data_IF_520460378179
#
_entry.id   IF_520460378179
#
_cell.length_a   1.000
_cell.length_b   1.000
_cell.length_c   1.000
_cell.angle_alpha   90.00
_cell.angle_beta   90.00
_cell.angle_gamma   90.00
#
_symmetry.space_group_name_H-M   'P 1'
#
loop_
_entity.id
_entity.type
_entity.pdbx_description
1 polymer ?
#
# COMPACT_ATOMS: atom_id res chain seq x y z
N UNK A 1 10.23 -19.72 -5.05
CA UNK A 1 11.36 -19.44 -4.94
C UNK A 1 11.15 -19.27 -3.07
N UNK A 2 9.82 -18.62 -2.35
CA UNK A 2 10.53 -18.69 -0.83
C UNK A 2 9.19 -19.49 -0.40
N UNK A 3 9.47 -21.18 -0.42
CA UNK A 3 8.90 -22.42 0.08
C UNK A 3 9.54 -22.42 1.99
N UNK A 4 10.68 -21.67 1.97
CA UNK A 4 10.90 -22.09 3.23
C UNK A 4 10.38 -21.27 4.26
N UNK A 5 10.02 -20.01 3.87
CA UNK A 5 9.51 -18.97 4.47
C UNK A 5 7.40 -19.43 4.47
N UNK A 6 7.22 -18.76 6.31
CA UNK A 6 5.93 -18.95 6.29
C UNK A 6 5.45 -17.81 5.20
N UNK A 7 3.73 -17.74 5.31
CA UNK A 7 3.14 -16.66 4.33
C UNK A 7 3.26 -15.49 4.88
N UNK A 8 3.18 -15.11 5.98
CA UNK A 8 3.85 -13.95 6.35
C UNK A 8 4.98 -12.89 5.74
N UNK A 9 6.50 -13.89 5.94
CA UNK A 9 7.36 -13.56 5.83
C UNK A 9 7.54 -13.94 3.65
N UNK A 10 6.82 -14.87 3.87
CA UNK A 10 6.58 -14.66 1.78
C UNK A 10 5.69 -13.12 1.54
N UNK A 11 4.70 -12.85 1.96
CA UNK A 11 4.11 -11.60 1.41
C UNK A 11 5.28 -9.95 2.08
N UNK A 12 5.84 -10.25 3.27
CA UNK A 12 6.74 -9.16 3.41
C UNK A 12 7.84 -9.07 2.18
N UNK A 13 8.40 -10.05 1.83
CA UNK A 13 9.23 -10.76 0.96
C UNK A 13 9.00 -9.68 -0.75
N UNK A 14 7.40 -10.33 -0.62
CA UNK A 14 6.59 -9.44 -1.91
C UNK A 14 6.71 -7.92 -1.66
N UNK A 15 6.07 -7.78 -0.88
CA UNK A 15 6.20 -6.37 -0.60
C UNK A 15 7.38 -5.46 -0.78
N UNK A 16 8.68 -5.95 0.16
CA UNK A 16 10.06 -5.13 0.28
C UNK A 16 10.42 -5.46 -1.43
N UNK A 17 9.75 -6.28 -2.64
CA UNK A 17 10.97 -6.80 -3.69
C UNK A 17 9.53 -6.13 -5.26
N UNK A 18 8.39 -5.78 -4.88
CA UNK A 18 7.17 -5.53 -5.75
C UNK A 18 6.91 -6.51 -6.09
N UNK A 19 7.34 -8.19 -5.83
CA UNK A 19 7.06 -9.34 -6.88
C UNK A 19 7.44 -9.50 -7.98
N UNK A 20 9.24 -8.66 -7.68
CA UNK A 20 9.48 -8.74 -9.09
C UNK A 20 10.38 -10.10 -8.96
N UNK A 21 10.35 -11.05 -10.08
CA UNK A 21 11.10 -12.02 -9.93
C UNK A 21 12.72 -12.32 -9.58
N UNK A 22 13.21 -11.29 -10.23
CA UNK A 22 14.87 -10.92 -9.81
C UNK A 22 15.18 -10.34 -8.71
N UNK A 23 14.39 -9.86 -8.09
CA UNK A 23 14.28 -9.02 -6.94
C UNK A 23 14.35 -10.49 -6.46
N UNK A 24 13.30 -10.97 -6.10
CA UNK A 24 12.89 -12.66 -5.28
C UNK A 24 14.31 -13.44 -5.42
N UNK A 25 14.80 -13.15 -6.13
CA UNK A 25 15.98 -14.43 -6.68
C UNK A 25 17.26 -13.86 -5.77
N UNK A 26 16.94 -12.92 -4.90
CA UNK A 26 18.34 -12.53 -4.37
C UNK A 26 18.07 -12.76 -2.32
N UNK A 27 16.43 -13.19 -2.37
CA UNK A 27 16.62 -13.28 -1.07
C UNK A 27 16.96 -14.71 -0.64
N UNK A 28 17.80 -15.38 -0.10
CA UNK A 28 18.64 -16.07 0.39
C UNK A 28 17.84 -16.71 1.71
N UNK A 29 17.07 -17.96 1.24
CA UNK A 29 15.71 -18.81 2.21
C UNK A 29 16.50 -19.65 2.53
N UNK A 30 17.84 -19.71 3.16
CA UNK A 30 18.74 -20.01 4.42
C UNK A 30 19.07 -19.38 5.68
N UNK A 31 18.57 -17.76 5.28
CA UNK A 31 19.02 -16.81 6.48
C UNK A 31 17.18 -16.41 6.30
N UNK A 32 17.07 -15.82 8.32
CA UNK A 32 16.07 -15.74 8.22
C UNK A 32 15.52 -14.36 7.47
N UNK A 33 14.04 -13.52 7.50
CA UNK A 33 13.81 -12.77 6.47
C UNK A 33 14.39 -11.35 7.27
N UNK A 34 14.76 -11.18 8.17
CA UNK A 34 15.37 -10.11 8.85
C UNK A 34 16.93 -9.84 8.59
N UNK A 35 16.94 -11.11 8.71
CA UNK A 35 18.91 -10.80 7.95
C UNK A 35 18.68 -10.20 6.26
N UNK A 36 17.86 -10.98 5.65
CA UNK A 36 17.69 -10.64 3.76
C UNK A 36 17.26 -9.03 4.02
N UNK A 37 16.70 -8.61 5.00
CA UNK A 37 16.18 -7.08 4.72
C UNK A 37 17.45 -6.32 5.07
N UNK A 38 18.39 -6.92 6.22
CA UNK A 38 19.31 -5.90 6.66
C UNK A 38 20.53 -5.85 5.50
N UNK A 39 20.77 -7.48 4.93
CA UNK A 39 21.53 -7.37 3.47
C UNK A 39 21.80 -6.83 2.51
N UNK A 40 20.34 -6.84 2.10
CA UNK A 40 19.99 -5.96 0.83
C UNK A 40 19.93 -4.90 1.00
N UNK A 41 19.30 -4.08 1.91
CA UNK A 41 18.84 -2.81 2.30
C UNK A 41 19.91 -1.75 2.76
N UNK A 42 20.11 -2.57 4.04
CA UNK A 42 20.69 -1.50 5.03
C UNK A 42 22.39 -2.20 5.06
N UNK A 43 23.16 -2.31 3.70
CA UNK A 43 24.09 -2.96 3.98
C UNK A 43 24.76 -2.13 2.87
N UNK A 44 26.00 -1.29 2.90
CA UNK A 44 26.18 -0.59 2.49
C UNK A 44 26.59 -1.49 0.86
N UNK A 45 27.10 -2.37 0.64
CA UNK A 45 27.31 -3.71 -0.25
C UNK A 45 26.17 -4.41 -0.49
N UNK A 46 24.88 -4.00 0.03
CA UNK A 46 23.66 -4.34 -0.61
C UNK A 46 22.90 -4.50 -1.69
N UNK A 47 22.40 -5.51 -2.49
CA UNK A 47 21.76 -5.02 -3.54
C UNK A 47 21.33 -4.35 -4.08
N UNK A 48 20.02 -3.80 -2.85
CA UNK A 48 19.08 -2.92 -3.22
C UNK A 48 19.58 -1.41 -2.53
N UNK A 49 20.64 -1.56 -1.86
CA UNK A 49 20.75 -0.13 -0.96
C UNK A 49 20.79 0.87 -1.94
N UNK A 50 21.79 0.62 -3.65
CA UNK A 50 21.47 2.19 -4.17
C UNK A 50 20.59 1.55 -5.77
N UNK A 51 20.01 0.39 -5.32
CA UNK A 51 18.75 0.28 -6.94
C UNK A 51 17.53 1.21 -7.30
N UNK A 52 17.37 1.30 -6.20
CA UNK A 52 15.97 3.11 -6.43
C UNK A 52 16.95 4.19 -6.87
N UNK A 53 18.33 4.57 -6.63
CA UNK A 53 18.88 5.68 -6.91
C UNK A 53 19.23 5.49 -8.42
N UNK A 54 19.74 3.98 -8.96
CA UNK A 54 20.44 3.62 -9.98
C UNK A 54 19.57 3.49 -11.00
N UNK A 55 18.46 3.32 -10.84
CA UNK A 55 17.18 2.84 -12.03
C UNK A 55 17.24 4.32 -12.48
N UNK A 56 16.80 5.23 -11.19
CA UNK A 56 16.32 6.60 -11.72
C UNK A 56 17.53 7.49 -12.32
N UNK A 57 18.87 7.18 -11.88
CA UNK A 57 19.82 7.33 -13.27
C UNK A 57 19.77 7.19 -14.44
N UNK A 58 19.61 5.62 -14.28
CA UNK A 58 19.44 5.00 -16.03
C UNK A 58 17.72 5.72 -17.31
N UNK A 59 17.18 5.96 -16.13
CA UNK A 59 16.27 6.10 -16.70
C UNK A 59 15.70 7.93 -16.82
N UNK A 60 16.30 8.51 -16.12
CA UNK A 60 15.96 9.84 -15.90
C UNK A 60 16.98 10.95 -16.29
N UNK A 61 17.03 11.89 -17.28
CA UNK A 61 17.77 12.84 -17.28
C UNK A 61 18.49 13.50 -16.25
N UNK A 62 17.29 14.37 -15.22
CA UNK A 62 17.77 14.74 -14.20
C UNK A 62 17.06 14.05 -12.88
N UNK A 63 17.72 12.43 -12.45
CA UNK A 63 17.16 12.21 -11.56
C UNK A 63 17.01 12.92 -10.01
N UNK A 64 17.64 13.88 -9.89
CA UNK A 64 17.82 14.98 -8.13
C UNK A 64 16.55 15.49 -7.95
N UNK A 65 15.45 15.42 -9.06
CA UNK A 65 14.16 16.39 -9.14
C UNK A 65 13.21 14.90 -8.70
N UNK A 66 13.45 13.70 -9.35
CA UNK A 66 12.83 12.92 -9.51
C UNK A 66 12.79 12.57 -7.29
N UNK A 67 13.94 12.17 -6.97
CA UNK A 67 14.23 11.92 -5.74
C UNK A 67 13.84 12.64 -5.03
N UNK A 68 13.92 14.01 -5.01
CA UNK A 68 12.76 14.91 -3.99
C UNK A 68 11.52 14.36 -3.99
N UNK A 69 10.92 14.55 -5.37
CA UNK A 69 9.28 14.20 -5.33
C UNK A 69 9.32 12.97 -4.80
N UNK A 70 9.85 11.69 -5.07
CA UNK A 70 9.70 10.78 -4.25
C UNK A 70 10.01 10.63 -2.71
N UNK A 71 10.88 11.19 -2.15
CA UNK A 71 11.18 11.64 -0.99
C UNK A 71 9.98 12.42 -0.41
N UNK A 72 9.12 12.99 -0.68
CA UNK A 72 8.63 13.80 -0.52
C UNK A 72 6.95 13.27 -0.49
N UNK A 73 6.53 12.38 -1.19
CA UNK A 73 5.64 11.50 -1.30
C UNK A 73 6.16 10.44 0.19
N UNK A 74 6.76 10.00 -0.18
CA UNK A 74 7.89 8.84 0.93
C UNK A 74 7.61 9.40 2.40
N UNK A 75 7.76 10.37 2.67
CA UNK A 75 7.42 11.27 3.95
C UNK A 75 6.17 12.29 4.03
N UNK A 76 4.99 11.72 3.44
CA UNK A 76 3.37 12.29 3.48
C UNK A 76 2.77 13.45 2.44
N UNK A 77 3.63 13.81 1.75
CA UNK A 77 3.57 14.40 0.97
C UNK A 77 2.58 13.72 0.05
N UNK A 78 0.95 14.00 -0.10
CA UNK A 78 0.24 13.40 -1.46
C UNK A 78 -0.50 14.16 -2.58
N UNK A 79 -0.82 15.53 -2.19
CA UNK A 79 -1.19 16.18 -3.03
C UNK A 79 -0.27 17.30 -3.39
N UNK A 80 -0.47 17.37 -4.98
CA UNK A 80 0.18 18.20 -5.83
C UNK A 80 0.66 19.76 -5.38
N UNK A 81 -0.23 20.35 -4.71
CA UNK A 81 1.10 21.26 -4.03
C UNK A 81 1.69 21.21 -3.16
N UNK A 82 1.18 20.31 -2.04
CA UNK A 82 1.84 19.55 -1.44
C UNK A 82 3.65 19.54 -1.52
N UNK A 83 3.70 18.63 -2.49
CA UNK A 83 4.58 17.60 -3.00
C UNK A 83 5.20 19.41 -3.93
N UNK A 84 4.95 19.79 -4.57
CA UNK A 84 5.34 21.00 -5.03
C UNK A 84 6.10 21.97 -3.98
N UNK A 85 5.17 22.37 -3.10
CA UNK A 85 5.74 23.10 -1.87
C UNK A 85 6.61 22.27 -1.28
N UNK A 86 7.09 21.10 -1.15
CA UNK A 86 7.77 20.22 -0.11
C UNK A 86 9.30 20.19 -0.89
N UNK A 87 9.12 20.45 -2.27
CA UNK A 87 10.21 20.50 -3.17
C UNK A 87 11.17 21.61 -3.47
N UNK A 88 10.20 22.68 -3.34
CA UNK A 88 10.27 23.84 -4.05
C UNK A 88 10.62 24.10 -5.48
N UNK A 89 8.86 23.08 -6.02
CA UNK A 89 9.07 23.86 -7.44
C UNK A 89 8.18 24.28 -7.33
N UNK A 90 7.50 25.19 -8.70
CA UNK A 90 6.23 25.42 -9.13
C UNK A 90 5.39 23.98 -9.60
N UNK A 91 4.14 24.24 -9.24
CA UNK A 91 2.72 22.99 -10.05
C UNK A 91 3.03 22.41 -11.11
N UNK A 92 3.17 23.37 -12.21
CA UNK A 92 3.58 22.89 -13.25
C UNK A 92 4.95 21.68 -13.42
N UNK A 93 5.90 22.42 -13.01
CA UNK A 93 6.89 21.45 -13.07
C UNK A 93 7.19 20.32 -12.23
N UNK A 94 6.07 19.94 -11.02
CA UNK A 94 6.18 19.01 -10.40
C UNK A 94 5.37 18.18 -11.46
N UNK A 95 3.90 18.58 -11.56
CA UNK A 95 2.68 17.87 -12.44
C UNK A 95 3.65 17.39 -13.63
N UNK A 96 4.91 17.99 -14.52
CA UNK A 96 5.69 17.62 -15.66
C UNK A 96 6.52 15.76 -14.90
N UNK A 97 7.21 16.38 -13.97
CA UNK A 97 7.99 14.97 -13.33
C UNK A 97 7.37 14.14 -12.81
N UNK A 98 6.15 14.51 -11.68
CA UNK A 98 4.81 13.23 -12.10
C UNK A 98 4.23 12.57 -12.98
N UNK A 99 4.00 13.18 -13.86
CA UNK A 99 3.88 12.30 -15.06
C UNK A 99 5.11 11.48 -15.40
N UNK A 100 6.01 12.06 -15.73
CA UNK A 100 7.40 10.52 -15.94
C UNK A 100 7.31 9.49 -15.39
N UNK A 101 6.94 9.99 -13.53
CA UNK A 101 7.37 9.00 -12.81
C UNK A 101 5.95 7.58 -12.67
N UNK A 102 4.81 8.48 -13.54
CA UNK A 102 3.87 7.07 -13.57
C UNK A 102 3.48 6.61 -14.78
N UNK A 103 4.56 7.27 -15.45
CA UNK A 103 5.02 6.83 -17.01
C UNK A 103 5.83 5.57 -16.68
N UNK A 104 6.81 5.30 -15.69
CA UNK A 104 7.69 4.46 -15.32
C UNK A 104 6.75 3.63 -14.30
N UNK A 105 5.63 3.86 -13.84
CA UNK A 105 4.81 3.19 -12.96
C UNK A 105 5.39 2.74 -11.36
N UNK A 106 6.36 4.00 -11.35
CA UNK A 106 7.30 4.07 -9.56
C UNK A 106 6.00 5.01 -8.87
N UNK A 107 5.35 5.76 -9.49
CA UNK A 107 4.37 6.33 -8.86
C UNK A 107 2.77 5.98 -9.52
N UNK A 108 1.52 6.54 -8.71
CA UNK A 108 0.38 6.49 -9.03
C UNK A 108 -0.40 7.98 -8.55
N UNK A 109 -1.44 8.06 -9.27
CA UNK A 109 -2.26 9.19 -9.27
C UNK A 109 -3.47 8.81 -9.32
N UNK A 110 -4.21 8.69 -7.95
CA UNK A 110 -5.43 8.04 -7.61
C UNK A 110 -6.65 9.19 -6.74
N UNK A 111 -7.41 8.80 -7.06
CA UNK A 111 -8.97 9.57 -6.75
C UNK A 111 -9.96 8.66 -6.25
N UNK A 112 -10.57 9.41 -5.50
CA UNK A 112 -12.03 8.84 -4.90
C UNK A 112 -12.51 7.69 -6.03
N UNK A 113 -12.70 6.50 -5.68
CA UNK A 113 -13.55 5.60 -7.27
C UNK A 113 -14.52 6.16 -7.61
N UNK A 114 -15.40 6.99 -6.85
CA UNK A 114 -16.54 7.80 -6.58
C UNK A 114 -16.23 9.09 -7.72
N UNK A 115 -15.12 9.15 -7.67
CA UNK A 115 -15.27 10.36 -8.58
C UNK A 115 -14.41 10.47 -10.03
N UNK A 116 -14.67 11.92 -10.71
CA UNK A 116 -14.20 11.72 -11.61
C UNK A 116 -12.36 11.83 -11.79
N UNK A 117 -11.19 11.33 -12.76
CA UNK A 117 -9.99 11.76 -12.68
C UNK A 117 -9.66 13.36 -12.72
N UNK A 118 -10.04 14.14 -12.78
CA UNK A 118 -10.07 15.28 -12.79
C UNK A 118 -10.66 15.95 -11.38
N UNK A 119 -10.66 15.17 -10.28
CA UNK A 119 -11.39 15.41 -8.74
C UNK A 119 -10.14 16.44 -8.65
N UNK A 120 -10.49 17.30 -7.76
CA UNK A 120 -9.82 17.94 -6.94
C UNK A 120 -9.40 17.25 -5.77
N UNK A 121 -9.72 16.06 -5.23
CA UNK A 121 -9.53 15.27 -4.56
C UNK A 121 -7.88 14.07 -4.99
N UNK A 122 -7.60 14.01 -5.93
CA UNK A 122 -6.55 13.57 -6.39
C UNK A 122 -5.39 13.92 -5.41
N UNK A 123 -5.06 12.30 -5.37
CA UNK A 123 -3.32 12.75 -4.74
C UNK A 123 -2.58 11.39 -5.33
N UNK A 124 -0.93 11.67 -5.16
CA UNK A 124 -0.21 11.04 -5.39
C UNK A 124 0.44 10.00 -4.33
N UNK A 125 0.70 8.72 -4.48
CA UNK A 125 1.17 7.63 -3.99
C UNK A 125 2.91 6.79 -4.59
N UNK A 126 3.48 6.55 -4.09
CA UNK A 126 4.39 5.41 -4.29
C UNK A 126 3.98 4.01 -5.06
N UNK A 127 3.75 4.08 -6.49
CA UNK A 127 3.35 2.62 -6.16
C UNK A 127 3.56 1.54 -6.64
N UNK A 128 5.11 1.29 -6.84
CA UNK A 128 6.31 0.46 -6.36
C UNK A 128 7.13 0.37 -4.97
N UNK A 129 6.16 -0.60 -4.78
CA UNK A 129 6.75 -0.83 -3.41
C UNK A 129 8.42 -1.21 -2.57
N UNK A 130 8.89 -1.64 -3.29
CA UNK A 130 10.24 -1.40 -3.04
C UNK A 130 11.03 -0.15 -3.39
N UNK A 131 10.55 0.43 -4.16
CA UNK A 131 10.54 2.13 -4.15
C UNK A 131 9.93 2.80 -2.90
N UNK A 132 8.93 2.92 -2.10
CA UNK A 132 8.42 3.05 -1.23
C UNK A 132 9.10 2.54 -0.05
N UNK A 133 9.49 1.04 0.07
CA UNK A 133 10.61 0.89 1.44
C UNK A 133 11.69 1.75 1.36
N UNK A 134 12.19 1.96 0.15
CA UNK A 134 13.64 2.53 0.09
C UNK A 134 13.63 4.03 0.22
N UNK A 135 12.63 4.58 0.17
CA UNK A 135 12.70 6.19 0.35
C UNK A 135 11.84 6.25 1.43
N UNK A 136 11.05 5.56 2.35
CA UNK A 136 10.67 5.76 3.26
C UNK A 136 11.57 5.43 4.93
N UNK A 137 12.65 4.30 4.31
CA UNK A 137 13.50 3.98 5.31
C UNK A 137 15.60 3.72 4.91
N UNK A 138 15.23 3.65 3.81
CA UNK A 138 16.62 3.62 3.20
C UNK A 138 17.37 4.85 3.25
N UNK A 139 16.72 5.84 2.21
CA UNK A 139 17.02 7.06 1.75
C UNK A 139 17.27 8.32 3.19
N UNK A 140 16.45 8.22 4.15
CA UNK A 140 16.67 9.06 5.07
C UNK A 140 17.45 9.13 6.26
N UNK A 141 18.43 7.64 5.97
CA UNK A 141 19.44 6.61 6.96
C UNK A 141 20.50 7.00 5.76
N UNK A 142 20.64 7.21 4.77
CA UNK A 142 21.57 6.45 3.47
C UNK A 142 23.31 6.58 4.41
N UNK A 143 23.34 8.07 4.98
CA UNK A 143 24.73 8.63 5.53
C UNK A 143 25.12 7.24 6.69
N UNK A 144 24.15 7.13 7.05
CA UNK A 144 24.03 6.07 9.05
C UNK A 144 24.36 4.62 8.26
N UNK A 145 23.82 4.73 7.18
CA UNK A 145 23.97 2.94 6.90
C UNK A 145 25.81 2.81 5.82
N UNK A 146 26.21 4.18 4.88
CA UNK A 146 27.27 3.71 4.81
C UNK A 146 28.61 4.07 5.75
N UNK A 147 28.31 4.46 7.04
CA UNK A 147 28.97 4.61 7.87
C UNK A 147 28.83 3.49 8.61
N UNK A 148 28.27 2.00 8.36
CA UNK A 148 27.89 1.05 8.86
C UNK A 148 27.14 0.81 10.06
N UNK A 149 26.22 1.25 10.11
CA UNK A 149 25.32 1.68 11.26
C UNK A 149 24.34 1.03 10.79
N UNK A 150 23.87 0.02 9.31
CA UNK A 150 22.79 -0.11 8.96
C UNK A 150 21.83 -1.33 9.98
N UNK A 151 22.49 -2.64 10.82
CA UNK A 151 22.06 -2.49 11.76
C UNK A 151 21.37 -2.22 13.26
N UNK A 152 22.01 -1.06 13.33
CA UNK A 152 21.13 -0.22 14.18
C UNK A 152 19.98 0.71 14.25
N UNK A 153 20.22 0.86 12.47
CA UNK A 153 18.69 1.88 12.16
C UNK A 153 17.91 0.88 11.12
N UNK A 154 18.08 -0.51 10.93
CA UNK A 154 17.21 -1.79 11.22
C UNK A 154 16.41 -1.63 12.40
N UNK A 155 17.23 -2.73 13.15
CA UNK A 155 16.77 -3.10 14.12
C UNK A 155 15.90 -1.67 15.23
N UNK A 156 16.07 -0.77 15.38
CA UNK A 156 15.68 0.53 16.12
C UNK A 156 14.71 1.08 15.40
N UNK A 157 14.68 1.49 13.82
CA UNK A 157 13.58 2.36 12.88
C UNK A 157 13.38 1.62 11.94
N UNK A 158 13.54 0.64 11.31
CA UNK A 158 12.78 0.02 10.82
C UNK A 158 12.11 -0.61 11.07
N UNK A 159 12.70 -2.28 11.51
CA UNK A 159 11.94 -3.33 11.94
C UNK A 159 10.76 -3.07 12.80
N UNK A 160 10.88 -2.14 14.07
CA UNK A 160 9.16 -1.72 14.66
C UNK A 160 7.65 -1.25 13.91
N UNK A 161 8.58 -0.74 12.21
CA UNK A 161 7.49 -0.09 11.52
C UNK A 161 7.16 -0.63 10.35
N UNK A 162 7.60 -2.12 9.75
CA UNK A 162 7.73 -3.01 8.27
C UNK A 162 5.74 -3.60 8.97
N UNK A 163 5.38 -3.61 9.93
CA UNK A 163 3.84 -3.95 9.97
C UNK A 163 3.04 -2.53 9.48
N UNK A 164 3.12 -1.24 9.69
CA UNK A 164 2.26 -0.32 9.72
C UNK A 164 3.00 0.22 8.07
N UNK A 165 4.30 -0.49 7.03
CA UNK A 165 4.53 -0.44 5.79
C UNK A 165 3.79 -1.66 5.34
N UNK A 166 3.56 -2.53 5.75
CA UNK A 166 2.76 -3.67 5.27
C UNK A 166 1.56 -4.04 5.32
N UNK A 167 0.24 -2.82 5.75
CA UNK A 167 -0.68 -2.15 5.79
C UNK A 167 -1.07 -1.64 4.50
N UNK A 168 0.14 -0.93 3.71
CA UNK A 168 -0.09 -0.01 2.17
C UNK A 168 -0.02 -1.48 1.51
N UNK A 169 0.77 -2.62 1.71
CA UNK A 169 0.78 -3.41 0.69
C UNK A 169 -0.26 -4.51 1.01
N UNK A 170 -0.44 -4.83 1.91
CA UNK A 170 -1.59 -5.68 2.03
C UNK A 170 -3.18 -5.31 1.68
N UNK A 171 -3.24 -3.83 1.48
CA UNK A 171 -4.62 -3.35 0.62
C UNK A 171 -4.14 -3.31 -0.97
N UNK A 172 -3.09 -3.20 -1.46
CA UNK A 172 -2.44 -3.80 -2.77
C UNK A 172 -2.75 -5.33 -2.87
N UNK A 173 -2.83 -6.12 -2.59
CA UNK A 173 -2.70 -7.67 -1.98
C UNK A 173 -3.92 -8.02 -2.11
N UNK A 174 -4.85 -7.36 -1.25
CA UNK A 174 -6.27 -7.50 -1.27
C UNK A 174 -6.84 -7.01 -2.76
N UNK A 175 -6.59 -5.84 -3.43
CA UNK A 175 -6.90 -4.99 -4.36
C UNK A 175 -6.51 -6.62 -5.81
N UNK A 176 -5.70 -6.80 -5.25
CA UNK A 176 -5.13 -8.30 -6.49
C UNK A 176 -5.88 -9.42 -6.31
N UNK A 177 -6.26 -9.87 -5.61
CA UNK A 177 -6.90 -11.11 -4.87
C UNK A 177 -8.18 -10.83 -5.37
N UNK A 178 -8.98 -9.46 -5.37
CA UNK A 178 -10.24 -9.31 -5.86
C UNK A 178 -10.56 -9.49 -7.11
N UNK A 179 -9.11 -8.76 -8.40
CA UNK A 179 -9.30 -9.24 -9.33
C UNK A 179 -9.13 -10.20 -9.67
N UNK A 180 -8.54 -11.45 -9.26
CA UNK A 180 -8.50 -12.97 -9.80
C UNK A 180 -9.60 -13.54 -10.07
N UNK A 181 -9.50 -14.05 -11.27
CA UNK A 181 -10.62 -14.38 -12.08
C UNK A 181 -12.17 -15.21 -11.40
N UNK A 182 -11.44 -15.73 -10.51
CA UNK A 182 -12.03 -17.12 -9.37
C UNK A 182 -13.27 -16.57 -8.55
N UNK A 183 -12.17 -15.16 -7.83
CA UNK A 183 -12.77 -14.40 -6.61
C UNK A 183 -13.75 -13.47 -7.53
N UNK A 184 -13.40 -12.80 -8.73
CA UNK A 184 -14.03 -12.13 -9.19
C UNK A 184 -15.57 -11.87 -9.41
N UNK A 185 -15.51 -13.29 -10.33
CA UNK A 185 -16.79 -14.33 -10.30
C UNK A 185 -17.79 -14.25 -9.00
N UNK A 186 -17.24 -14.30 -7.86
CA UNK A 186 -18.17 -14.45 -6.49
C UNK A 186 -18.11 -13.25 -5.63
N UNK A 187 -18.13 -11.96 -6.25
CA UNK A 187 -18.34 -10.85 -6.19
C UNK A 187 -19.67 -10.69 -6.20
N UNK A 188 -20.85 -10.28 -5.11
CA UNK A 188 -22.19 -10.02 -5.49
C UNK A 188 -22.79 -9.24 -6.76
N UNK A 189 -21.91 -8.69 -7.29
CA UNK A 189 -22.15 -8.30 -8.60
C UNK A 189 -20.96 -7.54 -9.73
N UNK A 190 -21.14 -7.62 -10.56
CA UNK A 190 -19.46 -7.15 -11.70
C UNK A 190 -19.40 -5.86 -11.57
N UNK A 191 -17.93 -5.59 -11.04
CA UNK A 191 -17.50 -4.14 -10.88
C UNK A 191 -17.44 -3.67 -12.35
N UNK A 192 -17.54 -2.22 -12.67
CA UNK A 192 -16.60 -1.20 -13.53
C UNK A 192 -15.81 -0.53 -12.79
N UNK A 193 -15.46 -0.51 -11.68
CA UNK A 193 -14.67 0.25 -11.27
C UNK A 193 -14.00 -0.52 -9.58
N UNK A 194 -13.06 -0.24 -9.15
CA UNK A 194 -12.56 -0.39 -8.03
C UNK A 194 -11.17 0.19 -7.65
N UNK A 195 -11.13 0.78 -6.69
CA UNK A 195 -10.35 1.79 -6.26
C UNK A 195 -10.13 2.25 -4.90
N UNK A 196 -9.37 3.31 -3.95
CA UNK A 196 -9.59 3.67 -2.58
C UNK A 196 -11.06 4.62 -3.26
N UNK A 197 -11.29 5.09 -1.47
CA UNK A 197 -12.15 6.05 -1.42
C UNK A 197 -12.23 7.48 -0.37
N UNK A 198 -12.09 8.26 -0.25
CA UNK A 198 -11.91 9.05 0.89
C UNK A 198 -12.97 10.39 0.84
N UNK A 199 -13.32 10.94 1.60
CA UNK A 199 -14.23 12.01 1.84
C UNK A 199 -15.07 12.34 3.03
N UNK A 200 -15.81 13.04 3.41
CA UNK A 200 -16.72 13.86 4.50
C UNK A 200 -18.07 12.25 4.53
N UNK A 201 -18.29 12.11 5.56
CA UNK A 201 -18.87 11.52 6.36
C UNK A 201 -20.22 12.41 6.91
N UNK A 202 -20.99 12.53 6.00
CA UNK A 202 -22.17 13.57 5.77
C UNK A 202 -22.67 13.51 7.68
N UNK A 203 -23.32 12.06 8.04
CA UNK A 203 -23.88 11.76 9.57
C UNK A 203 -22.62 12.07 10.54
N UNK A 204 -21.64 11.97 10.16
CA UNK A 204 -20.57 11.74 11.63
C UNK A 204 -19.82 13.68 11.64
N UNK A 205 -20.05 14.23 10.39
CA UNK A 205 -19.12 15.34 9.81
C UNK A 205 -17.96 15.06 10.55
N UNK A 206 -17.25 14.38 9.88
CA UNK A 206 -15.79 13.74 10.30
C UNK A 206 -15.22 13.09 8.67
N UNK A 207 -14.01 13.63 8.13
CA UNK A 207 -13.27 12.31 7.20
C UNK A 207 -13.19 10.92 7.48
N UNK A 208 -13.79 10.33 6.29
CA UNK A 208 -13.49 8.43 6.57
C UNK A 208 -13.05 8.41 4.76
N UNK A 209 -12.30 7.13 5.33
CA UNK A 209 -11.83 6.60 4.35
C UNK A 209 -11.86 5.21 4.23
N UNK A 210 -12.06 4.35 3.09
CA UNK A 210 -12.30 2.81 2.64
C UNK A 210 -11.16 2.28 2.01
N UNK A 211 -10.45 1.03 1.93
CA UNK A 211 -9.30 0.69 1.78
C UNK A 211 -9.83 0.39 0.67
N UNK A 212 -10.73 -0.27 -0.32
CA UNK A 212 -10.88 -0.75 -1.08
C UNK A 212 -12.67 -0.57 -1.68
N UNK A 213 -12.68 -0.08 -2.41
CA UNK A 213 -14.36 0.18 -3.00
C UNK A 213 -14.68 -0.19 -4.66
N UNK A 214 -15.53 -0.96 -4.47
CA UNK A 214 -15.76 -1.87 -5.99
C UNK A 214 -17.38 -1.10 -6.19
N UNK A 215 -17.50 -0.56 -7.34
CA UNK A 215 -18.96 0.36 -7.60
C UNK A 215 -19.50 -0.04 -9.30
N UNK A 216 -20.49 -0.74 -9.53
CA UNK A 216 -20.93 -0.15 -10.77
C UNK A 216 -22.48 0.93 -10.55
N UNK A 217 -22.92 0.77 -11.60
CA UNK A 217 -24.49 1.73 -11.57
C UNK A 217 -25.30 1.46 -10.61
N UNK A 218 -25.06 0.67 -9.65
CA UNK A 218 -26.65 0.91 -8.94
C UNK A 218 -25.86 -0.21 -7.13
N UNK A 219 -24.98 -0.75 -7.35
CA UNK A 219 -23.98 -1.49 -6.57
C UNK A 219 -22.90 -0.86 -5.95
N UNK A 220 -22.44 -1.08 -4.63
CA UNK A 220 -20.97 -1.22 -4.11
C UNK A 220 -21.10 -2.11 -2.93
N UNK A 221 -19.39 -2.62 -2.97
CA UNK A 221 -18.81 -3.63 -2.57
C UNK A 221 -17.68 -2.39 -1.63
N UNK A 222 -17.97 -2.32 0.04
CA UNK A 222 -16.99 -1.77 1.06
C UNK A 222 -16.10 -2.36 1.43
N UNK A 223 -15.01 -2.79 1.71
CA UNK A 223 -14.02 -3.38 1.87
C UNK A 223 -12.83 -2.86 2.80
N UNK A 224 -12.66 -3.57 3.87
CA UNK A 224 -11.63 -2.87 4.99
C UNK A 224 -10.43 -3.93 5.07
N UNK A 225 -9.53 -3.72 5.11
CA UNK A 225 -7.92 -4.24 4.92
C UNK A 225 -7.44 -4.21 6.38
N UNK A 226 -6.85 -5.16 7.12
CA UNK A 226 -6.18 -4.96 8.43
C UNK A 226 -5.02 -5.80 8.18
N UNK A 227 -3.83 -5.71 7.77
CA UNK A 227 -2.33 -6.12 8.60
C UNK A 227 -2.00 -5.58 10.00
N UNK A 228 -2.51 -6.23 10.85
CA UNK A 228 -2.13 -6.53 12.19
C UNK A 228 -1.59 -7.92 12.79
N UNK A 229 -0.69 -8.03 14.15
CA UNK A 229 -0.61 -8.61 14.90
C UNK A 229 -1.35 -9.25 15.54
N UNK A 230 -2.73 -8.42 15.75
CA UNK A 230 -4.13 -9.13 16.14
C UNK A 230 -5.08 -9.42 15.37
N UNK A 231 -5.88 -10.47 16.05
CA UNK A 231 -7.12 -10.90 15.29
C UNK A 231 -8.12 -9.42 15.21
N UNK A 232 -8.57 -9.43 13.90
CA UNK A 232 -9.42 -8.30 13.86
C UNK A 232 -10.42 -8.39 14.24
N UNK A 233 -11.23 -7.61 14.99
CA UNK A 233 -12.68 -7.52 16.07
C UNK A 233 -13.63 -6.81 15.67
N UNK A 234 -14.70 -7.26 16.11
CA UNK A 234 -16.44 -6.90 16.07
C UNK A 234 -16.20 -4.80 15.58
N UNK A 235 -15.63 -3.80 16.02
CA UNK A 235 -15.36 -2.79 16.12
C UNK A 235 -14.89 -2.35 15.38
N UNK A 236 -14.12 -2.81 14.25
CA UNK A 236 -13.55 -2.41 12.83
C UNK A 236 -14.86 -2.76 12.42
N UNK A 237 -15.67 -3.98 12.09
CA UNK A 237 -16.55 -4.19 11.07
C UNK A 237 -17.62 -3.45 11.48
N UNK A 238 -18.18 -2.78 12.78
CA UNK A 238 -19.25 -2.26 13.31
C UNK A 238 -18.73 -0.89 12.32
N UNK A 239 -17.28 -0.21 12.38
CA UNK A 239 -17.39 0.90 11.64
C UNK A 239 -17.40 1.28 10.11
N UNK A 240 -16.92 -0.35 9.49
CA UNK A 240 -16.99 -0.47 8.19
C UNK A 240 -18.68 -0.41 8.01
N UNK A 241 -19.70 -0.84 8.99
CA UNK A 241 -21.13 -1.51 8.53
C UNK A 241 -21.43 0.00 8.24
N UNK A 242 -21.27 0.78 9.28
CA UNK A 242 -21.90 2.10 9.67
C UNK A 242 -21.54 3.47 8.22
N UNK A 243 -20.24 2.66 7.87
CA UNK A 243 -19.81 3.59 6.54
C UNK A 243 -20.65 3.24 4.84
N UNK A 244 -21.79 2.00 5.26
CA UNK A 244 -22.60 2.05 3.82
C UNK A 244 -23.31 3.15 3.99
N UNK A 245 -23.62 4.00 5.01
CA UNK A 245 -24.72 4.83 4.89
C UNK A 245 -24.16 6.79 3.98
N UNK A 246 -23.09 6.32 3.82
CA UNK A 246 -22.03 7.37 3.05
C UNK A 246 -22.58 7.10 1.40
N UNK A 247 -23.02 6.26 1.07
CA UNK A 247 -23.23 5.92 -0.25
C UNK A 247 -24.43 5.54 -0.75
N UNK A 248 -25.23 6.16 -1.62
CA UNK A 248 -26.21 6.20 -2.02
C UNK A 248 -26.55 5.53 -2.83
N UNK A 249 -25.77 4.07 -3.12
CA UNK A 249 -26.42 2.81 -4.09
C UNK A 249 -27.27 2.24 -3.66
N UNK A 250 -28.21 1.33 -4.36
CA UNK A 250 -29.16 0.32 -4.13
C UNK A 250 -28.90 -0.54 -3.48
N UNK A 251 -28.25 -1.78 -3.65
CA UNK A 251 -27.18 -2.74 -3.54
C UNK A 251 -25.78 -2.22 -3.06
N UNK A 252 -26.06 -2.77 -1.43
CA UNK A 252 -24.65 -2.94 -0.59
C UNK A 252 -24.05 -3.28 0.51
N UNK A 253 -22.46 -4.01 -0.12
CA UNK A 253 -22.29 -5.33 0.42
C UNK A 253 -20.87 -4.60 0.71
N UNK A 254 -21.07 -5.81 1.92
CA UNK A 254 -19.32 -5.69 3.02
C UNK A 254 -18.11 -6.54 2.84
N UNK A 255 -16.79 -6.18 2.82
CA UNK A 255 -16.03 -7.60 2.73
C UNK A 255 -14.80 -7.11 4.15
N UNK A 256 -14.41 -8.17 4.13
CA UNK A 256 -13.12 -7.20 5.43
C UNK A 256 -11.73 -8.48 5.42
N UNK A 257 -10.75 -8.09 5.28
CA UNK A 257 -9.30 -8.60 5.06
C UNK A 257 -8.97 -8.47 6.07
N UNK A 258 -8.35 -10.02 6.86
CA UNK A 258 -7.39 -9.79 7.73
C UNK A 258 -6.20 -10.51 7.91
N UNK A 259 -4.69 -10.28 8.07
CA UNK A 259 -3.50 -11.25 7.83
C UNK A 259 -3.77 -11.70 9.23
N UNK A 260 -3.84 -11.77 10.17
CA UNK A 260 -4.24 -12.46 11.42
C UNK A 260 -5.51 -13.12 12.06
N UNK A 261 -6.35 -13.34 10.84
CA UNK A 261 -7.80 -13.67 11.22
C UNK A 261 -8.37 -12.72 12.15
N UNK A 262 -10.16 -13.44 12.48
CA UNK A 262 -10.56 -12.76 13.24
C UNK A 262 -11.55 -13.51 14.72
N UNK A 263 -11.46 -12.81 15.79
CA UNK A 263 -12.27 -12.98 16.62
C UNK A 263 -13.89 -13.55 16.60
N UNK A 264 -13.81 -14.36 17.56
CA UNK A 264 -15.16 -15.00 17.47
C UNK A 264 -16.22 -13.67 17.27
N UNK A 265 -16.40 -12.65 18.16
CA UNK A 265 -17.53 -11.79 17.95
C UNK A 265 -17.57 -10.99 16.81
N UNK A 266 -16.02 -10.86 16.11
CA UNK A 266 -16.28 -10.62 14.89
C UNK A 266 -17.03 -11.18 13.58
N UNK A 267 -16.59 -13.01 14.07
CA UNK A 267 -17.15 -13.76 12.96
C UNK A 267 -19.07 -14.00 13.09
N UNK A 268 -19.30 -13.42 14.71
CA UNK A 268 -20.44 -13.31 14.60
C UNK A 268 -21.16 -12.10 14.61
N UNK A 269 -20.97 -11.04 14.62
CA UNK A 269 -20.75 -9.51 13.49
C UNK A 269 -21.30 -9.97 12.43
N UNK A 270 -19.86 -10.39 11.45
CA UNK A 270 -20.13 -10.79 9.91
C UNK A 270 -21.61 -11.38 9.88
N UNK A 271 -21.41 -12.46 10.35
CA UNK A 271 -22.45 -13.64 9.89
C UNK A 271 -24.27 -12.96 9.95
N UNK A 272 -24.40 -11.82 11.48
CA UNK A 272 -25.05 -11.27 11.24
C UNK A 272 -25.57 -10.18 10.84
N UNK A 273 -24.77 -9.17 9.70
CA UNK A 273 -24.35 -8.20 9.36
C UNK A 273 -24.47 -8.58 7.46
N UNK A 274 -23.93 -9.92 7.31
CA UNK A 274 -23.96 -9.98 6.22
C UNK A 274 -22.59 -9.91 5.45
N UNK A 275 -21.27 -9.82 6.40
CA UNK A 275 -19.95 -9.29 5.79
C UNK A 275 -19.20 -10.43 5.63
N UNK A 276 -18.65 -10.44 4.18
CA UNK A 276 -17.60 -11.43 3.76
C UNK A 276 -16.35 -11.33 4.79
N UNK A 277 -15.85 -12.46 5.27
CA UNK A 277 -14.68 -12.32 5.39
C UNK A 277 -13.48 -12.96 4.97
N UNK A 278 -12.35 -12.59 4.63
CA UNK A 278 -11.59 -13.28 4.23
C UNK A 278 -9.90 -13.07 4.99
N UNK A 279 -9.65 -14.32 5.10
CA UNK A 279 -8.41 -14.21 5.98
C UNK A 279 -7.26 -14.41 4.98
N UNK A 280 -5.83 -14.18 5.73
CA UNK A 280 -4.72 -14.20 4.39
C UNK A 280 -4.42 -15.44 3.81
N UNK A 281 -4.66 -16.75 4.87
CA UNK A 281 -4.60 -17.87 4.77
C UNK A 281 -5.74 -17.90 3.12
N UNK A 282 -6.44 -17.86 3.11
CA UNK A 282 -7.43 -18.10 1.74
C UNK A 282 -6.88 -17.07 0.54
N UNK A 283 -5.76 -16.28 0.58
CA UNK A 283 -5.35 -16.00 -0.87
C UNK A 283 -4.35 -16.22 -1.36
#
# INVERSE_FOLDING_TARGET
MLVNYDKESQAIAYGITGGIPEYLSKIDTNKSLDENILDLFFDENGTFFEEATNLLKQEMRNPASYNSILGAIASGASRLNEIANKVGLDTSACSSLLKSLIELNIVEKIYPVTEKESSRKTIYEIKDTMFLLWYKFVRPNYSNIQMGLGHIIYGQYVKPKISDYMGYVFEKMCTEYIYQEQVFLTLPFIPEKIGKWWGNDPLKKEEAEIDIVAINSDSCLLCECKWRNKELDSRVLTVLNSRKDIFKYKNKSLMAFSNSGFTEDAIEYAKNNDIRLVSFEMM
#
